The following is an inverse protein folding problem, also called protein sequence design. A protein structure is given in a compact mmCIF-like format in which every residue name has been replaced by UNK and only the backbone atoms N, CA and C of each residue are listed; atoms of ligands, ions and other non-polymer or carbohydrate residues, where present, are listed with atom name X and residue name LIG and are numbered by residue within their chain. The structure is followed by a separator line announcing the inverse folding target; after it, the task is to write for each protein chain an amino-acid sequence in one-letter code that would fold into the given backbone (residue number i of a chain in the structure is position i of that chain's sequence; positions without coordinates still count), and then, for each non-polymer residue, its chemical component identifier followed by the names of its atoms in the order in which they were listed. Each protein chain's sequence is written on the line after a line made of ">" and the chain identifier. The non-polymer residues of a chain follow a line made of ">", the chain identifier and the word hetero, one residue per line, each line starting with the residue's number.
data_IF_490099656617
#
_entry.id   IF_490099656617
#
_cell.length_a   1.000
_cell.length_b   1.000
_cell.length_c   1.000
_cell.angle_alpha   90.00
_cell.angle_beta   90.00
_cell.angle_gamma   90.00
#
_symmetry.space_group_name_H-M   'P 1'
#
loop_
_entity.id
_entity.type
_entity.pdbx_description
1 polymer ?
#
# COMPACT_ATOMS: atom_id res chain seq x y z
N UNK A 1 -16.12 8.06 17.77
CA UNK A 1 -14.90 7.31 17.89
C UNK A 1 -14.88 6.27 17.20
N UNK A 2 -15.01 6.53 15.86
CA UNK A 2 -15.03 5.21 14.91
C UNK A 2 -14.25 5.78 13.48
N UNK A 3 -14.26 7.04 13.36
CA UNK A 3 -13.56 7.34 12.01
C UNK A 3 -11.80 7.35 11.85
N UNK A 4 -11.42 7.27 13.57
CA UNK A 4 -10.12 7.57 13.44
C UNK A 4 -9.34 6.25 13.27
N UNK A 5 -10.04 5.40 13.18
CA UNK A 5 -9.13 4.00 13.06
C UNK A 5 -9.48 3.65 11.24
N UNK A 6 -10.03 4.10 10.56
CA UNK A 6 -9.54 4.13 8.90
C UNK A 6 -8.70 4.88 8.61
N UNK A 7 -8.02 6.10 9.39
CA UNK A 7 -7.06 6.82 9.06
C UNK A 7 -5.94 6.09 9.33
N UNK A 8 -5.82 4.92 10.12
CA UNK A 8 -4.67 4.57 10.27
C UNK A 8 -4.29 3.57 9.67
N UNK A 9 -5.32 2.80 8.31
CA UNK A 9 -4.74 1.95 7.42
C UNK A 9 -4.13 2.68 5.76
N UNK A 10 -4.89 3.46 5.92
CA UNK A 10 -4.67 4.65 5.06
C UNK A 10 -2.76 4.77 4.40
N UNK A 11 -1.90 5.08 5.32
CA UNK A 11 -1.11 5.09 5.49
C UNK A 11 -0.01 3.83 4.67
N UNK A 12 -0.41 2.79 5.21
CA UNK A 12 0.44 1.43 5.10
C UNK A 12 0.30 0.80 3.49
N UNK A 13 -0.42 1.63 2.85
CA UNK A 13 -1.04 1.00 1.67
C UNK A 13 -0.48 2.54 0.93
N UNK A 14 -0.25 3.44 1.43
CA UNK A 14 0.67 4.44 0.52
C UNK A 14 2.29 4.19 0.19
N UNK A 15 2.92 3.77 2.02
CA UNK A 15 4.36 3.31 1.94
C UNK A 15 4.79 2.45 0.58
N UNK A 16 3.61 1.09 0.42
CA UNK A 16 3.89 -0.21 0.04
C UNK A 16 3.98 0.76 -1.99
N UNK A 17 3.94 1.95 -2.14
CA UNK A 17 4.01 2.21 -3.79
C UNK A 17 5.55 2.97 -3.89
N UNK A 18 5.80 3.35 -2.32
CA UNK A 18 6.87 4.36 -2.60
C UNK A 18 8.52 3.35 -2.86
N UNK A 19 8.38 2.51 -2.89
CA UNK A 19 9.25 1.45 -3.18
C UNK A 19 9.89 1.00 -4.69
N UNK A 20 8.59 0.83 -5.33
CA UNK A 20 8.63 -0.28 -6.60
C UNK A 20 9.28 0.44 -7.54
N UNK A 21 10.39 0.12 -7.53
CA UNK A 21 11.32 0.25 -9.47
C UNK A 21 11.30 -0.43 -10.31
N UNK A 22 11.60 -0.01 -11.12
CA UNK A 22 11.41 -0.88 -12.32
C UNK A 22 12.50 -1.14 -12.81
N UNK A 23 12.23 -1.85 -13.81
CA UNK A 23 13.67 -3.29 -14.71
C UNK A 23 15.06 -2.72 -15.37
N UNK A 24 14.92 -1.18 -15.69
CA UNK A 24 15.98 -0.17 -16.25
C UNK A 24 16.83 0.03 -14.69
N UNK A 25 16.01 0.59 -13.81
CA UNK A 25 16.68 0.95 -12.77
C UNK A 25 17.32 -0.50 -11.80
N UNK A 26 17.04 -1.44 -12.21
CA UNK A 26 17.62 -2.29 -11.50
C UNK A 26 19.16 -2.81 -12.08
N UNK A 27 19.80 -2.47 -12.72
CA UNK A 27 20.78 -1.95 -13.61
C UNK A 27 21.81 -0.73 -13.29
N UNK A 28 22.93 -0.91 -12.13
CA UNK A 28 23.55 0.43 -12.08
C UNK A 28 24.16 0.71 -13.05
N UNK A 29 24.42 0.23 -13.95
CA UNK A 29 25.14 0.64 -15.01
C UNK A 29 24.13 1.38 -16.13
N UNK A 30 22.92 1.22 -16.13
CA UNK A 30 22.00 2.29 -16.88
C UNK A 30 22.51 3.21 -16.13
N UNK A 31 22.19 3.50 -14.67
CA UNK A 31 22.52 4.21 -14.19
C UNK A 31 23.33 5.44 -14.44
N UNK A 32 24.55 5.06 -14.75
CA UNK A 32 25.97 5.39 -14.97
C UNK A 32 25.68 5.20 -16.20
N UNK A 33 25.62 4.70 -17.44
CA UNK A 33 25.10 4.79 -19.12
C UNK A 33 24.65 6.55 -19.47
N UNK A 34 23.42 6.62 -18.64
CA UNK A 34 22.23 7.69 -18.50
C UNK A 34 23.11 8.63 -18.24
N UNK A 35 23.62 9.16 -16.88
CA UNK A 35 24.70 10.57 -16.44
C UNK A 35 25.74 10.51 -17.63
N UNK A 36 26.46 9.87 -17.57
CA UNK A 36 27.57 9.72 -18.86
C UNK A 36 27.68 9.95 -20.12
N UNK A 37 26.70 10.01 -20.75
CA UNK A 37 25.78 9.80 -22.18
C UNK A 37 24.60 11.03 -22.26
N UNK A 38 24.11 11.28 -21.59
CA UNK A 38 23.20 12.85 -21.37
C UNK A 38 24.33 14.15 -20.72
N UNK A 39 25.52 13.62 -20.23
CA UNK A 39 26.23 14.52 -19.59
C UNK A 39 27.16 15.50 -21.05
N UNK A 40 27.17 13.93 -22.28
CA UNK A 40 27.83 14.89 -23.30
C UNK A 40 26.98 15.32 -24.22
N UNK A 41 25.75 15.37 -24.10
CA UNK A 41 25.17 16.12 -25.30
C UNK A 41 24.60 17.72 -25.31
N UNK A 42 25.54 18.40 -24.01
CA UNK A 42 25.61 19.96 -23.62
C UNK A 42 26.69 20.06 -23.44
N UNK A 43 27.06 20.88 -24.47
CA UNK A 43 28.26 21.54 -24.28
C UNK A 43 28.72 22.42 -22.79
N UNK A 44 29.79 22.65 -22.49
CA UNK A 44 30.05 23.08 -21.05
C UNK A 44 29.82 24.68 -21.30
N UNK A 45 29.49 25.32 -22.06
CA UNK A 45 29.75 27.03 -21.80
C UNK A 45 28.01 27.03 -21.90
N UNK A 46 27.04 26.04 -22.22
CA UNK A 46 25.75 26.69 -21.85
C UNK A 46 25.10 27.04 -20.25
N UNK A 47 24.41 28.09 -20.25
CA UNK A 47 24.23 28.91 -18.52
C UNK A 47 22.80 27.63 -18.15
N UNK A 48 23.27 27.22 -16.94
CA UNK A 48 22.31 26.51 -16.47
C UNK A 48 22.42 24.92 -16.45
N UNK A 49 23.04 24.66 -17.55
CA UNK A 49 23.78 23.08 -17.45
C UNK A 49 23.60 22.22 -16.79
N UNK A 50 24.69 22.47 -15.51
CA UNK A 50 23.75 21.53 -14.47
C UNK A 50 22.17 21.31 -14.35
N UNK A 51 21.64 21.69 -13.81
CA UNK A 51 20.53 21.87 -13.88
C UNK A 51 19.27 21.00 -15.02
N UNK A 52 19.85 21.40 -16.40
CA UNK A 52 19.34 21.10 -17.12
C UNK A 52 19.69 19.45 -17.58
N UNK A 53 21.10 19.24 -17.22
CA UNK A 53 21.11 17.64 -17.27
C UNK A 53 20.37 17.03 -16.21
N UNK A 54 20.51 17.97 -14.92
CA UNK A 54 20.08 16.76 -13.69
C UNK A 54 18.89 16.39 -13.86
N UNK A 55 18.02 17.65 -14.38
CA UNK A 55 16.46 17.47 -14.45
C UNK A 55 15.89 15.95 -15.77
N UNK A 56 16.98 16.46 -16.60
CA UNK A 56 16.50 15.13 -18.14
C UNK A 56 17.24 13.84 -17.47
N UNK A 57 18.30 13.29 -16.51
CA UNK A 57 18.79 12.74 -16.39
C UNK A 57 17.57 11.52 -15.11
N UNK A 58 17.31 12.96 -13.92
CA UNK A 58 16.28 12.08 -13.69
C UNK A 58 15.05 11.65 -14.02
N UNK A 59 14.82 12.21 -14.91
CA UNK A 59 13.29 12.26 -15.96
C UNK A 59 13.42 10.92 -16.71
N UNK A 60 14.51 10.58 -17.09
CA UNK A 60 15.08 9.57 -18.45
C UNK A 60 14.97 7.70 -16.99
N UNK A 61 15.41 8.18 -16.08
CA UNK A 61 15.81 6.90 -15.02
C UNK A 61 14.38 7.02 -14.70
N UNK A 62 13.44 8.20 -14.00
CA UNK A 62 11.96 7.59 -13.38
C UNK A 62 11.21 7.04 -14.28
N UNK A 63 11.14 7.47 -15.44
CA UNK A 63 10.14 6.96 -16.71
C UNK A 63 9.55 5.34 -16.70
N UNK A 64 11.04 4.94 -15.76
CA UNK A 64 10.73 3.10 -16.02
C UNK A 64 9.77 2.54 -15.09
N UNK A 65 9.21 3.73 -13.75
CA UNK A 65 7.74 3.25 -13.08
C UNK A 65 6.60 4.20 -13.97
N UNK A 66 6.84 4.55 -15.11
CA UNK A 66 5.02 4.42 -15.65
C UNK A 66 4.17 3.71 -16.11
N UNK A 67 5.06 2.22 -16.67
CA UNK A 67 4.69 1.18 -17.12
C UNK A 67 4.08 0.64 -16.09
N UNK A 68 2.65 0.59 -15.91
CA UNK A 68 1.51 0.74 -15.80
C UNK A 68 2.22 -1.34 -14.72
N UNK A 69 2.36 -0.52 -13.20
CA UNK A 69 2.30 -1.58 -12.11
C UNK A 69 0.84 -2.11 -11.18
N UNK A 70 -0.08 -1.37 -12.30
CA UNK A 70 -1.63 -2.23 -12.19
C UNK A 70 -2.01 -3.42 -12.56
N UNK A 71 -0.66 -3.51 -13.50
CA UNK A 71 -0.70 -5.30 -14.04
C UNK A 71 0.63 -5.97 -13.67
N UNK A 72 -0.10 -6.72 -12.36
CA UNK A 72 0.84 -7.48 -11.96
C UNK A 72 2.12 -8.29 -12.20
N UNK A 73 0.93 -8.79 -13.84
CA UNK A 73 1.74 -9.28 -14.79
C UNK A 73 3.32 -8.37 -15.30
N UNK A 74 3.39 -7.40 -15.58
CA UNK A 74 4.52 -6.82 -16.40
C UNK A 74 5.28 -6.14 -15.05
N UNK A 75 5.64 -6.91 -14.14
CA UNK A 75 6.63 -7.05 -13.00
C UNK A 75 7.99 -8.11 -13.59
N UNK A 76 8.06 -8.83 -14.14
CA UNK A 76 9.32 -10.11 -14.58
C UNK A 76 9.62 -9.16 -15.79
N UNK A 77 10.85 -9.30 -15.82
CA UNK A 77 11.81 -9.50 -17.15
C UNK A 77 12.79 -10.31 -17.53
N UNK A 78 13.06 -11.08 -18.27
CA UNK A 78 14.61 -11.65 -18.21
C UNK A 78 15.62 -10.80 -18.99
N UNK A 79 16.74 -11.19 -17.60
CA UNK A 79 17.77 -10.34 -17.28
C UNK A 79 18.19 -9.61 -19.07
N UNK A 80 18.69 -10.58 -19.57
CA UNK A 80 19.23 -10.60 -20.98
C UNK A 80 18.14 -9.39 -22.18
N UNK A 81 17.14 -9.22 -22.08
CA UNK A 81 15.96 -8.09 -22.49
C UNK A 81 15.76 -6.82 -21.80
N UNK A 82 16.62 -6.79 -20.29
CA UNK A 82 16.94 -5.59 -19.89
C UNK A 82 18.00 -5.10 -20.22
N UNK A 83 18.84 -5.60 -20.63
CA UNK A 83 20.49 -5.48 -21.32
C UNK A 83 20.21 -5.00 -22.56
N UNK A 84 19.28 -5.83 -23.09
CA UNK A 84 18.81 -5.06 -24.57
C UNK A 84 18.20 -4.19 -24.97
N UNK A 85 17.87 -3.71 -23.72
CA UNK A 85 16.98 -2.42 -23.55
C UNK A 85 18.08 -1.12 -23.31
N UNK A 86 18.89 -1.84 -22.67
CA UNK A 86 19.49 -0.26 -22.11
C UNK A 86 20.87 -0.19 -23.37
N UNK A 87 21.45 -1.28 -24.02
CA UNK A 87 22.05 -1.23 -25.70
C UNK A 87 21.37 0.16 -26.60
N UNK A 88 20.41 -0.43 -26.38
CA UNK A 88 18.71 0.19 -27.27
C UNK A 88 19.35 1.86 -26.76
N UNK A 89 18.92 2.00 -25.95
CA UNK A 89 18.64 3.27 -25.24
C UNK A 89 20.41 4.08 -25.37
N UNK A 90 21.25 3.66 -25.56
CA UNK A 90 23.06 4.11 -25.59
C UNK A 90 23.14 4.08 -26.95
N UNK A 91 22.69 3.36 -27.97
CA UNK A 91 22.64 3.57 -29.21
C UNK A 91 21.85 4.80 -29.35
N UNK A 92 20.31 5.06 -29.12
CA UNK A 92 20.21 6.33 -28.87
C UNK A 92 20.79 7.82 -28.86
N UNK A 93 21.34 7.47 -27.39
CA UNK A 93 21.76 8.79 -27.04
C UNK A 93 23.39 8.75 -27.71
N UNK A 94 23.92 7.94 -28.09
CA UNK A 94 24.63 8.27 -29.21
C UNK A 94 24.47 9.13 -30.40
N UNK A 95 23.99 8.31 -30.75
CA UNK A 95 23.32 9.24 -32.12
C UNK A 95 22.74 10.45 -31.91
N UNK A 96 22.20 10.71 -30.88
CA UNK A 96 21.88 12.18 -30.09
C UNK A 96 23.57 13.01 -30.51
N UNK A 97 24.46 12.24 -29.42
CA UNK A 97 25.33 12.75 -29.21
C UNK A 97 26.10 13.54 -30.46
N UNK A 98 26.30 12.37 -31.52
CA UNK A 98 26.80 12.73 -32.81
C UNK A 98 26.26 14.16 -34.01
N UNK A 99 25.21 14.55 -33.38
CA UNK A 99 24.33 15.58 -33.96
C UNK A 99 25.23 16.77 -33.78
N UNK A 100 24.94 18.04 -34.20
CA UNK A 100 24.75 19.26 -33.72
C UNK A 100 24.44 20.21 -33.05
N UNK A 101 24.64 19.99 -31.77
CA UNK A 101 24.18 21.27 -31.03
C UNK A 101 23.27 22.30 -31.67
N UNK A 102 21.79 21.84 -31.37
CA UNK A 102 20.87 22.76 -31.84
C UNK A 102 20.24 23.97 -30.96
N UNK A 103 20.57 23.48 -29.50
CA UNK A 103 20.03 24.41 -28.53
C UNK A 103 19.06 23.62 -27.30
N UNK A 104 19.07 24.10 -26.31
CA UNK A 104 18.51 23.08 -24.98
C UNK A 104 16.95 22.72 -25.66
N UNK A 105 16.25 23.43 -25.92
CA UNK A 105 14.44 23.45 -26.25
C UNK A 105 14.83 22.68 -27.55
N UNK A 106 15.38 22.13 -28.59
CA UNK A 106 15.44 21.15 -29.13
C UNK A 106 16.05 19.77 -28.80
N UNK A 107 16.92 19.81 -27.91
CA UNK A 107 17.14 18.31 -27.28
C UNK A 107 16.56 18.24 -26.40
N UNK A 108 16.06 18.80 -25.65
CA UNK A 108 15.07 18.12 -24.42
C UNK A 108 13.56 17.42 -25.30
N UNK A 109 13.42 18.53 -26.68
CA UNK A 109 12.23 17.42 -27.56
C UNK A 109 12.94 15.91 -28.45
N UNK A 110 13.50 15.89 -28.52
CA UNK A 110 14.46 14.76 -28.84
C UNK A 110 14.60 13.62 -27.80
N UNK A 111 15.20 14.33 -26.63
CA UNK A 111 14.96 13.25 -25.03
C UNK A 111 13.92 12.83 -24.89
N UNK A 112 12.60 13.67 -24.81
CA UNK A 112 11.11 13.39 -24.54
C UNK A 112 10.89 12.20 -25.51
N UNK A 113 10.93 12.56 -27.14
CA UNK A 113 10.61 11.20 -28.06
C UNK A 113 11.81 10.21 -27.50
N UNK A 114 13.10 10.05 -27.32
CA UNK A 114 13.57 8.65 -26.64
C UNK A 114 13.37 8.17 -25.57
N UNK A 115 12.65 8.92 -25.15
CA UNK A 115 11.70 8.80 -23.66
C UNK A 115 10.65 7.73 -23.52
N UNK A 116 9.93 8.52 -24.78
CA UNK A 116 8.68 7.94 -25.22
C UNK A 116 8.66 6.51 -25.63
N UNK A 117 9.82 6.26 -26.62
CA UNK A 117 9.90 5.40 -27.11
C UNK A 117 10.41 3.91 -26.61
N UNK A 118 11.35 4.27 -25.48
CA UNK A 118 11.63 3.76 -24.37
C UNK A 118 10.38 3.18 -23.55
N UNK A 119 9.25 3.89 -23.04
CA UNK A 119 8.50 3.59 -22.37
C UNK A 119 7.37 2.61 -23.48
N UNK A 120 7.43 2.70 -24.66
CA UNK A 120 6.72 1.77 -25.42
C UNK A 120 7.18 0.67 -25.66
N UNK A 121 8.59 0.61 -26.05
CA UNK A 121 9.32 -0.52 -25.99
C UNK A 121 9.58 -1.41 -24.55
N UNK A 122 9.29 -0.55 -23.32
CA UNK A 122 9.35 -1.60 -22.14
C UNK A 122 7.59 -2.42 -22.05
N UNK A 123 6.74 -1.40 -22.57
CA UNK A 123 5.66 -1.92 -22.18
C UNK A 123 5.23 -3.19 -22.97
N UNK A 124 5.73 -3.26 -24.41
CA UNK A 124 5.36 -4.52 -25.62
C UNK A 124 6.67 -5.44 -24.76
N UNK A 125 7.59 -5.41 -24.35
CA UNK A 125 8.37 -5.99 -23.71
C UNK A 125 8.25 -6.95 -22.77
N UNK A 126 7.44 -6.55 -21.87
CA UNK A 126 7.10 -6.97 -20.51
C UNK A 126 6.02 -7.15 -20.97
N UNK A 127 5.16 -7.47 -21.61
CA UNK A 127 3.98 -7.75 -22.45
C UNK A 127 3.84 -9.00 -22.65
N UNK A 128 4.80 -8.64 -24.21
CA UNK A 128 5.39 -10.16 -24.46
C UNK A 128 6.21 -11.07 -24.00
N UNK A 129 6.83 -10.88 -23.17
CA UNK A 129 7.43 -11.62 -21.88
C UNK A 129 6.07 -12.27 -21.23
N UNK A 130 5.26 -11.38 -20.47
CA UNK A 130 4.15 -12.23 -19.58
C UNK A 130 3.49 -12.78 -20.36
N UNK A 131 3.32 -13.23 -21.67
CA UNK A 131 2.90 -14.28 -22.51
C UNK A 131 3.11 -15.45 -22.83
N UNK A 132 4.54 -15.69 -22.62
CA UNK A 132 5.93 -16.51 -22.27
C UNK A 132 5.66 -17.35 -21.21
N UNK A 133 5.24 -18.79 -20.97
CA UNK A 133 5.35 -19.86 -20.22
C UNK A 133 6.57 -20.70 -19.31
N UNK A 134 7.29 -20.50 -20.48
CA UNK A 134 8.79 -21.08 -20.08
C UNK A 134 9.42 -19.90 -20.28
N UNK A 135 10.75 -19.75 -19.88
CA UNK A 135 11.80 -18.87 -20.04
C UNK A 135 13.01 -19.48 -19.57
N UNK A 136 14.21 -19.21 -20.80
CA UNK A 136 15.39 -20.28 -20.17
C UNK A 136 16.40 -19.15 -19.88
N UNK A 137 16.72 -19.02 -18.65
CA UNK A 137 17.67 -18.41 -17.89
C UNK A 137 17.21 -17.06 -16.57
N UNK A 138 18.16 -16.43 -16.68
CA UNK A 138 18.13 -15.38 -15.69
C UNK A 138 16.63 -14.06 -15.52
N UNK A 139 15.81 -14.40 -14.58
CA UNK A 139 14.53 -13.37 -14.61
C UNK A 139 15.11 -12.53 -13.62
N UNK A 140 14.66 -11.28 -14.06
CA UNK A 140 14.48 -9.87 -13.25
C UNK A 140 13.18 -9.73 -12.80
N UNK A 141 13.22 -9.68 -10.91
CA UNK A 141 11.97 -8.82 -10.31
C UNK A 141 12.29 -7.41 -11.05
N UNK A 142 11.73 -6.62 -11.28
CA UNK A 142 11.98 -4.98 -11.93
C UNK A 142 11.29 -4.31 -10.62
N UNK A 143 10.42 -4.81 -9.65
CA UNK A 143 10.16 -4.06 -8.45
C UNK A 143 11.21 -4.03 -7.26
N UNK A 144 11.70 -5.44 -7.41
CA UNK A 144 12.60 -5.74 -5.98
C UNK A 144 13.92 -5.41 -6.21
N UNK A 145 13.92 -5.65 -7.57
CA UNK A 145 15.50 -5.70 -8.25
C UNK A 145 16.35 -7.06 -7.86
N UNK A 146 15.40 -7.76 -7.79
CA UNK A 146 15.55 -9.34 -7.35
C UNK A 146 16.51 -9.90 -8.91
N UNK A 147 17.21 -10.98 -8.86
CA UNK A 147 17.44 -11.71 -9.45
C UNK A 147 16.89 -13.43 -9.33
N UNK A 148 16.10 -13.56 -10.14
CA UNK A 148 15.73 -15.29 -9.76
C UNK A 148 16.18 -15.91 -10.60
N UNK A 149 16.77 -16.94 -10.49
CA UNK A 149 17.39 -18.41 -10.73
C UNK A 149 16.52 -19.60 -11.57
N UNK A 150 15.46 -19.52 -10.72
CA UNK A 150 14.41 -20.56 -10.94
C UNK A 150 14.03 -20.49 -12.33
N UNK A 151 13.61 -21.87 -13.11
CA UNK A 151 13.00 -22.08 -14.21
C UNK A 151 11.88 -21.52 -14.30
N UNK A 152 11.38 -21.35 -13.29
CA UNK A 152 10.06 -20.74 -12.90
C UNK A 152 9.55 -19.76 -11.70
N UNK A 153 8.65 -18.91 -12.14
CA UNK A 153 8.59 -17.88 -10.99
C UNK A 153 7.32 -18.24 -10.66
N UNK A 154 7.09 -18.82 -8.67
CA UNK A 154 6.35 -19.19 -8.11
C UNK A 154 5.20 -18.15 -8.14
N UNK A 155 4.06 -18.31 -8.51
CA UNK A 155 2.85 -17.42 -8.82
C UNK A 155 2.03 -17.60 -10.68
N UNK A 156 1.78 -16.55 -11.17
CA UNK A 156 1.23 -16.56 -12.26
C UNK A 156 2.01 -16.94 -13.64
N UNK A 157 3.17 -16.80 -13.38
CA UNK A 157 3.48 -16.71 -14.18
C UNK A 157 4.18 -18.24 -14.93
N UNK A 158 4.04 -18.93 -13.37
CA UNK A 158 4.77 -20.54 -14.05
C UNK A 158 3.81 -21.48 -13.18
N UNK A 159 2.46 -21.00 -13.36
CA UNK A 159 1.20 -21.92 -13.06
C UNK A 159 1.62 -22.53 -11.66
N UNK A 160 1.88 -21.76 -11.00
CA UNK A 160 1.63 -22.17 -9.00
C UNK A 160 0.60 -21.10 -8.85
N UNK A 161 -0.48 -21.69 -7.69
CA UNK A 161 -0.80 -22.97 -7.57
C UNK A 161 -2.12 -23.43 -7.55
N UNK A 162 -2.64 -24.77 -8.00
CA UNK A 162 -3.60 -25.35 -7.88
C UNK A 162 -5.02 -24.05 -7.83
N UNK A 163 -5.73 -23.60 -8.28
CA UNK A 163 -6.64 -22.90 -8.29
C UNK A 163 -7.79 -22.84 -7.16
N UNK A 164 -8.13 -24.26 -6.77
CA UNK A 164 -8.58 -24.57 -6.11
C UNK A 164 -7.27 -24.47 -4.17
N UNK A 165 -6.21 -23.72 -4.09
CA UNK A 165 -5.31 -23.30 -2.97
C UNK A 165 -5.45 -21.76 -3.29
N UNK A 166 -5.56 -21.07 -4.24
CA UNK A 166 -6.35 -19.62 -3.81
C UNK A 166 -7.55 -19.65 -3.66
N UNK A 167 -8.38 -20.14 -4.48
CA UNK A 167 -9.85 -19.69 -3.91
C UNK A 167 -10.05 -20.70 -2.35
N UNK A 168 -9.35 -21.47 -2.07
CA UNK A 168 -9.30 -21.62 -0.14
C UNK A 168 -8.82 -21.25 0.71
N UNK A 169 -7.91 -20.27 -0.33
CA UNK A 169 -7.12 -18.93 0.84
C UNK A 169 -8.31 -18.12 0.74
N UNK A 170 -9.20 -18.00 -0.31
CA UNK A 170 -10.07 -16.51 -0.52
C UNK A 170 -11.00 -16.46 0.71
N UNK A 171 -11.42 -18.29 0.57
CA UNK A 171 -12.17 -19.13 0.96
C UNK A 171 -12.27 -18.67 2.88
N UNK A 172 -10.55 -19.46 2.90
CA UNK A 172 -10.54 -19.03 4.41
C UNK A 172 -10.19 -17.95 4.92
N UNK A 173 -10.10 -16.63 3.96
CA UNK A 173 -9.91 -15.08 4.68
C UNK A 173 -11.56 -15.49 4.85
N UNK A 174 -12.26 -15.00 4.11
CA UNK A 174 -13.91 -14.51 3.96
C UNK A 174 -14.43 -15.25 5.45
N UNK A 175 -14.02 -16.80 5.39
CA UNK A 175 -14.68 -17.05 6.46
C UNK A 175 -13.93 -16.23 7.93
N UNK A 176 -12.72 -16.28 7.96
CA UNK A 176 -12.09 -15.47 9.31
C UNK A 176 -12.37 -14.29 9.55
N UNK A 177 -13.09 -13.84 8.67
CA UNK A 177 -14.10 -12.10 8.26
C UNK A 177 -15.30 -12.64 9.25
N UNK A 178 -16.00 -12.80 8.58
CA UNK A 178 -16.89 -13.37 9.37
C UNK A 178 -17.14 -13.84 10.31
N UNK A 179 -16.60 -14.68 11.15
CA UNK A 179 -16.16 -15.40 12.51
C UNK A 179 -15.49 -13.74 13.27
N UNK A 180 -14.50 -12.82 12.45
CA UNK A 180 -14.67 -11.87 13.31
C UNK A 180 -15.72 -11.06 13.38
N UNK A 181 -16.58 -10.70 12.55
CA UNK A 181 -17.53 -10.14 12.94
C UNK A 181 -19.48 -10.77 13.35
N UNK A 182 -19.15 -11.84 13.42
CA UNK A 182 -19.92 -12.44 14.70
C UNK A 182 -19.54 -12.31 16.18
N UNK A 183 -18.16 -13.17 16.38
CA UNK A 183 -17.50 -12.95 17.64
C UNK A 183 -17.68 -11.09 18.22
N UNK A 184 -17.13 -10.39 17.12
CA UNK A 184 -16.98 -8.85 17.84
C UNK A 184 -19.05 -8.07 18.10
N UNK A 185 -19.61 -8.66 17.15
CA UNK A 185 -21.09 -8.64 17.22
C UNK A 185 -21.77 -9.30 18.57
N UNK A 186 -21.55 -10.25 19.19
CA UNK A 186 -21.91 -11.08 20.15
C UNK A 186 -21.51 -10.24 20.90
N UNK A 187 -19.97 -10.15 20.97
CA UNK A 187 -19.19 -9.21 22.15
C UNK A 187 -20.46 -7.78 23.01
N UNK A 188 -20.62 -7.13 21.45
CA UNK A 188 -20.87 -6.23 21.74
C UNK A 188 -22.51 -6.40 22.30
N UNK A 189 -23.27 -6.78 22.03
CA UNK A 189 -24.93 -7.35 22.34
C UNK A 189 -24.47 -7.51 23.79
N UNK A 190 -23.54 -8.48 24.15
CA UNK A 190 -23.66 -9.03 25.54
C UNK A 190 -23.15 -8.12 26.56
N UNK A 191 -22.44 -7.29 26.05
CA UNK A 191 -22.11 -5.63 26.60
C UNK A 191 -23.03 -4.58 26.69
N UNK A 192 -23.93 -4.95 25.66
CA UNK A 192 -25.08 -4.05 25.68
C UNK A 192 -26.42 -4.57 26.96
N UNK A 193 -26.43 -5.54 27.06
CA UNK A 193 -27.52 -6.64 27.44
C UNK A 193 -26.85 -6.45 29.14
N UNK A 194 -25.39 -6.44 29.27
CA UNK A 194 -25.25 -6.60 30.68
C UNK A 194 -25.28 -5.28 31.53
N UNK A 195 -24.41 -3.78 30.65
CA UNK A 195 -25.08 -2.73 31.11
C UNK A 195 -26.55 -2.13 31.02
N UNK A 196 -27.50 -3.01 30.28
CA UNK A 196 -28.62 -2.45 30.66
C UNK A 196 -29.34 -2.88 31.96
N UNK A 197 -28.91 -4.42 31.72
CA UNK A 197 -29.34 -5.20 33.50
C UNK A 197 -28.88 -4.40 34.08
N UNK A 198 -27.60 -4.08 34.41
CA UNK A 198 -26.90 -3.49 35.56
C UNK A 198 -27.54 -1.95 35.93
N UNK A 199 -28.07 -1.46 35.18
CA UNK A 199 -28.64 0.49 34.99
C UNK A 199 -30.07 -0.83 35.60
N UNK A 200 -30.58 -1.40 35.00
CA UNK A 200 -31.86 -1.65 35.71
C UNK A 200 -31.82 -2.08 37.07
N UNK A 201 -31.02 -3.21 37.34
CA UNK A 201 -30.53 -3.32 38.73
C UNK A 201 -30.48 -2.37 39.92
N UNK A 202 -29.43 -1.64 39.52
CA UNK A 202 -29.09 -0.49 40.59
C UNK A 202 -30.41 0.62 40.64
N UNK A 203 -31.41 0.87 39.77
CA UNK A 203 -32.36 1.24 39.94
C UNK A 203 -33.19 0.77 40.49
N UNK A 204 -33.90 -0.38 40.78
CA UNK A 204 -34.50 -1.50 41.36
C UNK A 204 -34.10 -1.21 43.12
N UNK A 205 -32.55 -1.43 42.82
CA UNK A 205 -31.65 -1.53 44.48
C UNK A 205 -32.07 0.25 45.34
N UNK A 206 -32.07 0.47 44.30
CA UNK A 206 -31.94 2.35 44.63
C UNK A 206 -33.66 2.57 45.12
N UNK A 207 -34.63 1.80 44.60
CA UNK A 207 -35.79 2.19 44.92
C UNK A 207 -36.37 1.22 46.30
N UNK A 208 -35.98 0.12 46.31
CA UNK A 208 -36.08 -1.07 47.23
C UNK A 208 -35.35 -0.08 48.85
N UNK A 209 -34.28 0.59 48.66
CA UNK A 209 -33.59 0.81 49.78
C UNK A 209 -34.36 2.13 50.30
N UNK A 210 -34.88 2.97 49.29
CA UNK A 210 -36.08 4.48 49.75
C UNK A 210 -36.97 3.84 50.14
N UNK A 211 -37.32 2.68 49.96
CA UNK A 211 -38.59 2.33 50.45
C UNK A 211 -38.78 1.30 51.83
N UNK A 212 -37.37 0.99 52.07
CA UNK A 212 -36.92 0.30 53.34
C UNK A 212 -36.60 1.43 54.55
N UNK A 213 -36.41 2.42 54.12
CA UNK A 213 -35.77 3.65 54.71
C UNK A 213 -37.33 4.43 54.94
N UNK A 214 -37.90 4.84 54.44
CA UNK A 214 -39.49 5.08 54.44
C UNK A 214 -40.25 4.24 55.75
N UNK A 215 -40.14 2.98 55.51
CA UNK A 215 -41.05 2.46 56.47
C UNK A 215 -40.46 2.17 57.90
N UNK A 216 -38.91 2.37 57.83
CA UNK A 216 -38.44 2.22 58.77
C UNK A 216 -38.77 3.88 60.14
N UNK A 217 -38.95 5.09 59.29
CA UNK A 217 -39.20 6.26 59.36
C UNK A 217 -40.29 5.92 60.13
N UNK A 218 -41.44 5.48 59.16
CA UNK A 218 -42.67 5.53 59.77
C UNK A 218 -43.10 4.85 61.20
N UNK A 219 -42.43 3.59 61.11
CA UNK A 219 -41.96 2.44 62.69
C UNK A 219 -41.71 3.59 63.94
N UNK A 220 -40.44 4.28 63.39
CA UNK A 220 -40.00 5.17 64.24
C UNK A 220 -40.72 6.55 64.79
N UNK A 221 -41.26 7.04 63.60
CA UNK A 221 -42.22 7.85 64.27
C UNK A 221 -43.70 7.26 64.73
N UNK A 222 -44.21 6.25 64.59
CA UNK A 222 -45.12 5.56 65.57
C UNK A 222 -44.34 5.08 67.17
N UNK A 223 -43.51 4.81 67.29
CA UNK A 223 -42.95 4.65 68.58
C UNK A 223 -42.59 5.33 69.23
N UNK A 224 -42.35 6.58 68.72
CA UNK A 224 -41.89 8.22 69.33
C UNK A 224 -43.22 8.88 70.00
N UNK A 225 -44.37 8.91 68.99
CA UNK A 225 -45.79 9.17 69.25
C UNK A 225 -46.23 8.40 70.58
N UNK A 226 -46.25 7.28 70.38
CA UNK A 226 -46.68 6.31 71.41
C UNK A 226 -45.84 6.38 72.93
N UNK A 227 -44.55 6.71 72.97
CA UNK A 227 -43.72 7.44 74.12
C UNK A 227 -44.16 9.10 74.56
N UNK A 228 -44.49 9.58 73.50
CA UNK A 228 -44.83 10.84 73.68
C UNK A 228 -46.30 11.40 74.78
N UNK A 229 -47.24 10.03 74.08
CA UNK A 229 -48.51 10.08 74.68
C UNK A 229 -48.86 8.92 75.95
N UNK A 230 -47.65 8.53 76.04
CA UNK A 230 -47.59 8.27 77.51
C UNK A 230 -46.86 8.78 78.53
N UNK A 231 -46.01 9.92 78.41
CA UNK A 231 -45.35 11.16 79.27
C UNK A 231 -46.37 12.19 79.68
N UNK A 232 -47.58 12.37 79.05
CA UNK A 232 -48.21 13.26 79.43
C UNK A 232 -49.56 13.16 80.23
N UNK A 233 -49.51 11.73 80.51
CA UNK A 233 -49.84 11.65 81.86
C UNK A 233 -49.30 11.44 83.06
N UNK A 234 -48.81 12.70 83.64
CA UNK A 234 -48.47 12.61 85.03
C UNK A 234 -49.31 13.48 85.72
#
# INVERSE_FOLDING_TARGET
>A
MGDLWLLLLLPLSLAAFHGVKACLECDPKFKEDIRSLTAKLVPSEVPGRTHLLERQIKEMIHLSFKVSHGDKMLRVLAVHKAVKLRIWLKNELYKLGNETWKGAFILQGKLLDVRQNLELKLKEILKNFSEVVVTEGPILDCWTCLRITTQCFRGEYCGEEDSRMAENREIGLFLILLTEVVILGSAWLLFHICVSHWRKMKAIRRSLKKYLEKKLEELIGMTDKEKDDSGIRK
#
